data_IF_322542371386
#
_entry.id   IF_322542371386
#
_cell.length_a   1.000
_cell.length_b   1.000
_cell.length_c   1.000
_cell.angle_alpha   90.00
_cell.angle_beta   90.00
_cell.angle_gamma   90.00
#
_symmetry.space_group_name_H-M   'P 1'
#
loop_
_entity.id
_entity.type
_entity.pdbx_description
1 polymer ?
#
# COMPACT_ATOMS: atom_id res chain seq x y z
N UNK A 1 -1.55 -23.70 7.91
CA UNK A 1 -0.82 -22.58 7.67
C UNK A 1 -1.68 -21.38 7.50
N UNK A 2 -1.30 -20.55 7.70
CA UNK A 2 -2.23 -19.14 7.05
C UNK A 2 -2.11 -18.85 5.75
N UNK A 3 -3.40 -19.02 5.24
CA UNK A 3 -3.91 -17.91 4.39
C UNK A 3 -2.97 -16.60 4.02
N UNK A 4 -2.77 -16.71 2.89
CA UNK A 4 -2.16 -15.05 2.42
C UNK A 4 -2.93 -14.01 2.16
N UNK A 5 -2.31 -12.97 2.96
CA UNK A 5 -3.56 -12.00 3.23
C UNK A 5 -4.04 -11.23 1.87
N UNK A 6 -2.67 -11.35 1.04
CA UNK A 6 -2.45 -10.23 -0.17
C UNK A 6 -1.95 -11.87 -1.56
N UNK A 7 -2.71 -12.26 -2.47
CA UNK A 7 -2.48 -13.04 -2.81
C UNK A 7 -2.48 -12.87 -4.76
N UNK A 8 -0.93 -12.05 -5.32
CA UNK A 8 -1.57 -11.75 -6.82
C UNK A 8 -1.65 -12.35 -7.30
N UNK A 9 -2.47 -12.15 -8.61
CA UNK A 9 -3.35 -12.79 -9.32
C UNK A 9 -2.93 -12.35 -10.95
N UNK A 10 -2.69 -13.22 -11.61
CA UNK A 10 -2.95 -14.74 -11.93
C UNK A 10 -1.20 -15.46 -11.52
N UNK A 11 -1.38 -16.64 -10.62
CA UNK A 11 -0.72 -17.37 -9.73
C UNK A 11 0.40 -17.78 -10.66
N UNK A 12 -0.02 -18.81 -11.34
CA UNK A 12 0.35 -19.43 -12.32
C UNK A 12 -0.05 -18.98 -14.20
N UNK A 13 1.13 -17.89 -14.28
CA UNK A 13 1.26 -16.72 -15.77
C UNK A 13 1.56 -17.59 -16.91
N UNK A 14 2.03 -19.05 -17.07
CA UNK A 14 2.42 -20.04 -18.22
C UNK A 14 1.22 -20.59 -18.24
N UNK A 15 0.47 -21.16 -17.61
CA UNK A 15 -0.49 -22.67 -17.41
C UNK A 15 -1.96 -21.94 -17.97
N UNK A 16 -2.36 -22.77 -19.11
CA UNK A 16 -3.87 -22.74 -19.97
C UNK A 16 -3.92 -21.94 -20.23
N UNK A 17 -2.59 -20.89 -20.69
CA UNK A 17 -2.70 -19.59 -22.17
C UNK A 17 -3.32 -20.17 -22.80
N UNK A 18 -3.00 -21.45 -23.94
CA UNK A 18 -3.76 -22.08 -25.04
C UNK A 18 -4.79 -22.96 -24.57
N UNK A 19 -5.96 -23.04 -24.99
CA UNK A 19 -7.00 -24.65 -24.63
C UNK A 19 -6.15 -25.73 -25.27
N UNK A 20 -6.50 -26.96 -24.82
CA UNK A 20 -5.85 -27.81 -25.09
C UNK A 20 -6.46 -28.81 -26.24
N UNK A 21 -7.95 -27.99 -26.51
CA UNK A 21 -8.27 -28.89 -27.60
C UNK A 21 -8.70 -28.02 -28.82
N UNK A 22 -7.72 -26.43 -28.51
CA UNK A 22 -7.89 -25.87 -29.86
C UNK A 22 -6.24 -25.79 -30.70
N UNK A 23 -6.47 -26.50 -31.91
CA UNK A 23 -5.19 -26.01 -32.78
C UNK A 23 -4.68 -25.45 -32.73
N UNK A 24 -3.45 -24.54 -32.58
CA UNK A 24 -2.90 -23.08 -33.10
C UNK A 24 -1.82 -23.62 -33.83
N UNK A 25 -1.53 -23.00 -35.17
CA UNK A 25 -0.64 -22.80 -36.21
C UNK A 25 1.19 -22.50 -35.03
N UNK A 26 1.11 -21.44 -34.30
CA UNK A 26 2.02 -21.74 -33.68
C UNK A 26 1.66 -21.37 -32.20
N UNK A 27 1.62 -22.76 -31.71
CA UNK A 27 1.62 -22.88 -30.34
C UNK A 27 2.85 -22.29 -29.35
N UNK A 28 3.81 -22.30 -29.65
CA UNK A 28 4.68 -21.80 -28.50
C UNK A 28 4.60 -20.47 -28.63
N UNK A 29 4.52 -19.73 -29.75
CA UNK A 29 4.08 -18.07 -29.57
C UNK A 29 2.75 -18.22 -29.06
N UNK A 30 1.74 -18.44 -29.17
CA UNK A 30 0.54 -18.22 -28.26
C UNK A 30 0.97 -18.70 -27.31
N UNK A 31 1.05 -20.00 -26.65
CA UNK A 31 1.84 -19.84 -25.21
C UNK A 31 2.60 -18.87 -24.66
N UNK A 32 3.76 -18.14 -25.47
CA UNK A 32 4.38 -17.15 -25.28
C UNK A 32 3.61 -15.89 -25.12
N UNK A 33 2.61 -15.29 -26.14
CA UNK A 33 1.63 -14.47 -25.45
C UNK A 33 1.05 -14.23 -24.45
N UNK A 34 0.32 -15.55 -24.38
CA UNK A 34 -0.44 -15.61 -23.34
C UNK A 34 0.34 -15.66 -21.60
N UNK A 35 1.32 -16.35 -21.78
CA UNK A 35 2.35 -16.29 -20.54
C UNK A 35 2.58 -14.20 -20.33
N UNK A 36 3.01 -12.99 -21.76
CA UNK A 36 2.80 -12.00 -21.04
C UNK A 36 1.93 -11.55 -21.28
N UNK A 37 0.73 -11.50 -22.05
CA UNK A 37 -0.19 -11.11 -20.80
C UNK A 37 -1.06 -11.65 -19.55
N UNK A 38 -0.59 -12.94 -19.32
CA UNK A 38 -0.72 -12.73 -17.54
C UNK A 38 0.06 -12.06 -17.02
N UNK A 39 1.74 -12.36 -17.25
CA UNK A 39 2.49 -11.25 -16.57
C UNK A 39 2.14 -9.88 -16.18
N UNK A 40 1.58 -9.39 -16.86
CA UNK A 40 0.97 -7.98 -17.48
C UNK A 40 -0.60 -7.98 -16.07
N UNK A 41 -1.07 -8.98 -16.02
CA UNK A 41 -2.12 -9.06 -15.58
C UNK A 41 -1.74 -9.08 -13.70
N UNK A 42 -0.66 -9.74 -13.79
CA UNK A 42 -0.20 -9.82 -11.94
C UNK A 42 0.44 -8.67 -11.87
N UNK A 43 1.44 -8.33 -12.87
CA UNK A 43 1.90 -6.79 -12.57
C UNK A 43 0.44 -5.68 -12.02
N UNK A 44 -0.37 -5.79 -12.63
CA UNK A 44 -1.29 -5.05 -12.10
C UNK A 44 -2.10 -5.22 -10.98
N UNK A 45 -2.25 -6.56 -10.52
CA UNK A 45 -2.95 -7.08 -9.35
C UNK A 45 -1.62 -6.31 -8.52
N UNK A 46 -0.51 -6.99 -8.77
CA UNK A 46 0.60 -6.14 -7.59
C UNK A 46 0.88 -4.94 -7.25
N UNK A 47 0.65 -3.95 -8.62
CA UNK A 47 0.66 -2.56 -8.49
C UNK A 47 -0.91 -2.17 -7.42
N UNK A 48 -1.71 -2.92 -7.46
CA UNK A 48 -3.31 -2.27 -6.49
C UNK A 48 -2.92 -2.99 -5.31
N UNK A 49 -2.05 -4.15 -4.71
CA UNK A 49 -1.98 -4.42 -3.54
C UNK A 49 -0.91 -3.13 -2.93
N UNK A 50 -0.10 -2.73 -3.79
CA UNK A 50 0.90 -1.48 -3.11
C UNK A 50 -0.14 -0.69 -3.08
N UNK A 51 -0.46 0.09 -3.95
CA UNK A 51 -1.59 1.59 -3.78
C UNK A 51 -2.31 0.64 -2.48
N UNK A 52 -3.01 0.00 -2.17
CA UNK A 52 -3.95 -0.32 -0.99
C UNK A 52 -2.74 -0.08 0.49
N UNK A 53 -1.47 -0.86 0.25
CA UNK A 53 -0.50 -0.62 1.07
C UNK A 53 -0.12 0.75 1.45
N UNK A 54 0.27 1.09 0.25
CA UNK A 54 0.57 3.06 0.71
C UNK A 54 -0.55 3.77 1.05
N UNK A 55 -1.88 3.36 0.44
CA UNK A 55 -3.15 4.35 0.99
C UNK A 55 -3.47 4.28 2.32
N UNK A 56 -2.84 2.70 3.18
CA UNK A 56 -3.22 3.05 4.73
C UNK A 56 -2.43 3.71 5.32
N UNK A 57 -0.75 3.36 4.78
CA UNK A 57 0.01 4.12 5.60
C UNK A 57 0.05 5.31 5.53
N UNK A 58 -0.33 6.00 4.31
CA UNK A 58 -0.64 7.66 3.97
C UNK A 58 -1.64 7.74 5.24
N UNK A 59 -2.55 7.11 5.20
CA UNK A 59 -4.16 7.38 6.04
C UNK A 59 -3.33 8.12 7.47
N UNK A 60 -3.04 6.73 7.99
CA UNK A 60 -2.71 6.55 9.25
C UNK A 60 -1.32 7.66 9.71
N UNK A 61 -0.25 8.18 8.82
CA UNK A 61 0.69 9.08 8.54
C UNK A 61 0.04 10.13 9.13
N UNK A 62 -0.86 10.40 8.04
CA UNK A 62 -1.68 11.84 7.60
C UNK A 62 -2.17 12.28 9.32
N UNK A 63 -2.91 11.03 9.86
CA UNK A 63 -3.53 10.75 11.31
C UNK A 63 -2.83 11.00 12.30
N UNK A 64 -1.32 10.41 12.46
CA UNK A 64 -0.41 10.66 13.26
C UNK A 64 0.20 12.29 13.21
N UNK A 65 0.14 12.91 11.86
CA UNK A 65 0.32 14.32 11.80
C UNK A 65 -0.37 15.39 12.50
N UNK A 66 -1.63 14.83 12.28
CA UNK A 66 -2.96 15.77 13.24
C UNK A 66 -2.80 15.64 14.10
N UNK A 67 -2.35 14.34 15.47
CA UNK A 67 -2.80 14.95 16.17
C UNK A 67 -1.52 14.87 16.72
N UNK A 68 -0.43 14.95 16.32
CA UNK A 68 0.84 15.77 16.59
C UNK A 68 1.11 17.06 16.90
N UNK A 69 0.56 17.48 15.54
CA UNK A 69 -0.10 19.23 15.56
C UNK A 69 -0.86 19.28 16.34
N UNK A 70 -1.80 18.67 16.99
CA UNK A 70 -2.73 18.94 18.28
C UNK A 70 -1.84 19.26 19.46
N UNK A 71 -1.02 17.87 19.39
CA UNK A 71 -0.56 18.35 20.93
C UNK A 71 0.52 19.14 20.49
N UNK A 72 1.68 19.56 19.75
CA UNK A 72 2.10 20.92 19.73
C UNK A 72 1.64 22.02 20.05
N UNK A 73 0.74 22.62 19.71
CA UNK A 73 -0.24 23.68 20.49
C UNK A 73 -0.81 23.57 21.41
N UNK A 74 -0.61 22.62 21.89
CA UNK A 74 -0.77 22.38 23.79
C UNK A 74 0.23 22.63 24.41
N UNK A 75 1.14 22.16 23.23
CA UNK A 75 2.61 22.33 24.46
C UNK A 75 2.93 24.10 24.10
N UNK A 76 3.00 24.37 23.24
CA UNK A 76 3.41 25.85 22.98
C UNK A 76 2.61 26.65 24.06
N UNK A 77 1.30 26.33 24.16
CA UNK A 77 0.25 27.45 24.90
C UNK A 77 0.58 26.77 26.49
N UNK A 78 1.13 25.94 27.02
CA UNK A 78 1.36 25.20 28.00
C UNK A 78 3.10 25.91 28.55
N UNK A 79 3.62 25.86 27.71
CA UNK A 79 5.19 26.63 27.73
C UNK A 79 4.80 28.39 28.16
N UNK A 80 3.74 29.00 27.39
CA UNK A 80 3.47 30.51 27.80
C UNK A 80 3.28 30.48 28.94
N UNK A 81 2.24 29.55 29.80
CA UNK A 81 1.47 29.80 31.25
C UNK A 81 2.48 29.35 32.05
N UNK A 82 3.31 28.29 31.98
CA UNK A 82 4.40 28.19 32.67
C UNK A 82 5.35 29.46 33.07
N UNK A 83 5.89 29.69 31.87
CA UNK A 83 6.32 31.26 32.04
C UNK A 83 6.13 32.52 32.44
N UNK A 84 4.67 32.22 32.73
CA UNK A 84 3.66 33.26 32.99
C UNK A 84 3.91 33.13 34.48
N UNK A 85 3.94 31.72 34.89
CA UNK A 85 4.09 31.96 36.59
C UNK A 85 5.13 31.66 37.22
N UNK A 86 6.26 31.32 35.63
CA UNK A 86 7.15 31.77 36.80
C UNK A 86 7.99 33.43 36.75
N UNK A 87 7.06 34.26 36.01
CA UNK A 87 7.43 35.79 36.22
C UNK A 87 6.22 36.11 37.14
N UNK A 88 5.29 35.21 37.83
CA UNK A 88 4.95 35.96 39.40
C UNK A 88 5.51 35.62 41.04
N UNK A 89 5.88 36.63 40.94
CA UNK A 89 6.51 36.85 42.44
C UNK A 89 6.80 35.24 43.38
N UNK A 90 8.01 35.31 43.78
CA UNK A 90 8.32 35.30 45.19
C UNK A 90 8.21 36.76 45.89
N UNK A 91 6.42 37.28 46.18
CA UNK A 91 6.83 37.81 47.53
C UNK A 91 5.51 37.79 48.36
#
# INVERSE_FOLDING_TARGET
>A
MPLPKRCVEPVHVSRGTVPERLAVPSELEAVTNGTLANTVRQLSSLSKHAEDMFGELTREATSLADRTNVLQARIDRLAIKVTQLDSGVEE
#
